data_IF_909512168086
#
_entry.id   IF_909512168086
#
_cell.length_a   1.000
_cell.length_b   1.000
_cell.length_c   1.000
_cell.angle_alpha   90.00
_cell.angle_beta   90.00
_cell.angle_gamma   90.00
#
_symmetry.space_group_name_H-M   'P 1'
#
loop_
_entity.id
_entity.type
_entity.pdbx_description
1 polymer ?
#
# COMPACT_ATOMS: atom_id res chain seq x y z
N UNK A 1 -4.19 11.47 -4.64
CA UNK A 1 -3.97 11.10 -5.71
C UNK A 1 -5.47 9.61 -5.11
N UNK A 2 -5.51 8.76 -6.72
CA UNK A 2 -6.73 8.19 -6.26
C UNK A 2 -6.61 6.58 -6.50
N UNK A 3 -7.54 5.53 -6.31
CA UNK A 3 -6.40 4.12 -6.18
C UNK A 3 -6.50 3.48 -7.66
N UNK A 4 -6.70 4.39 -8.73
CA UNK A 4 -6.31 3.93 -9.52
C UNK A 4 -5.07 5.04 -10.40
N UNK A 5 -4.80 6.03 -10.18
CA UNK A 5 -3.59 6.42 -9.98
C UNK A 5 -2.16 5.96 -9.30
N UNK A 6 -2.83 5.27 -8.07
CA UNK A 6 -1.94 4.53 -7.36
C UNK A 6 -1.80 3.11 -8.01
N UNK A 7 -2.74 2.84 -8.66
CA UNK A 7 -2.36 1.41 -9.46
C UNK A 7 -1.43 1.26 -9.95
N UNK A 8 -1.97 2.43 -10.98
CA UNK A 8 -1.29 2.97 -12.31
C UNK A 8 0.49 2.89 -12.03
N UNK A 9 0.52 3.61 -11.18
CA UNK A 9 2.27 4.21 -10.86
C UNK A 9 3.02 3.41 -10.02
N UNK A 10 2.26 1.70 -9.56
CA UNK A 10 2.87 0.73 -9.62
C UNK A 10 2.81 -0.01 -10.73
N UNK A 11 2.50 0.21 -11.87
CA UNK A 11 2.38 -0.70 -12.65
C UNK A 11 1.19 -1.96 -13.35
N UNK A 12 0.24 -1.48 -12.08
CA UNK A 12 -1.01 -2.17 -12.09
C UNK A 12 -2.02 -1.99 -12.31
N UNK A 13 -3.36 -2.58 -12.39
CA UNK A 13 -4.64 -2.27 -12.90
C UNK A 13 -5.36 -1.60 -11.39
N UNK A 14 -6.20 -0.83 -11.45
CA UNK A 14 -7.24 -0.74 -10.61
C UNK A 14 -7.83 -1.94 -9.44
N UNK A 15 -8.09 -2.75 -10.05
CA UNK A 15 -8.72 -3.33 -8.61
C UNK A 15 -7.60 -3.96 -7.78
N UNK A 16 -6.35 -4.03 -8.05
CA UNK A 16 -5.11 -4.37 -7.50
C UNK A 16 -5.42 -3.43 -5.83
N UNK A 17 -4.97 -1.83 -6.25
CA UNK A 17 -5.80 -1.14 -4.76
C UNK A 17 -7.05 -1.40 -3.75
N UNK A 18 -7.83 -1.28 -5.06
CA UNK A 18 -9.18 -1.51 -4.44
C UNK A 18 -9.17 -3.17 -3.79
N UNK A 19 -8.77 -4.10 -4.10
CA UNK A 19 -8.58 -5.47 -3.20
C UNK A 19 -8.25 -4.90 -2.17
N UNK A 20 -6.61 -4.38 -2.19
CA UNK A 20 -5.96 -4.36 -0.37
C UNK A 20 -6.86 -3.14 0.14
N UNK A 21 -7.70 -2.28 -0.34
CA UNK A 21 -8.55 -1.45 0.61
C UNK A 21 -9.53 -2.72 1.29
N UNK A 22 -10.42 -3.48 0.15
CA UNK A 22 -11.25 -4.30 0.69
C UNK A 22 -10.93 -5.24 1.72
N UNK A 23 -9.66 -5.63 1.89
CA UNK A 23 -8.93 -6.62 2.86
C UNK A 23 -9.40 -8.14 1.79
N UNK A 24 -9.31 -7.69 0.71
CA UNK A 24 -9.15 -9.49 -0.56
C UNK A 24 -8.28 -9.92 -0.81
N UNK A 25 -7.03 -8.41 -0.92
CA UNK A 25 -5.74 -9.03 -1.12
C UNK A 25 -4.74 -8.83 0.00
N UNK A 26 -3.82 -9.49 0.44
CA UNK A 26 -2.34 -8.61 1.20
C UNK A 26 -1.77 -8.02 0.56
N UNK A 27 -0.74 -7.32 0.99
CA UNK A 27 0.37 -6.06 0.64
C UNK A 27 1.48 -7.19 1.20
N UNK A 28 2.10 -7.34 0.33
CA UNK A 28 3.92 -7.87 1.39
C UNK A 28 4.61 -7.03 1.10
N UNK A 29 5.93 -6.92 1.73
CA UNK A 29 6.65 -5.91 2.30
C UNK A 29 7.36 -5.09 0.61
N UNK A 30 7.62 -5.48 0.05
CA UNK A 30 8.16 -5.16 -1.33
C UNK A 30 6.88 -4.35 -1.85
N UNK A 31 5.66 -4.51 -2.01
CA UNK A 31 4.79 -4.00 -2.26
C UNK A 31 4.39 -2.67 -1.39
N UNK A 32 4.53 -3.16 -0.03
CA UNK A 32 4.53 -1.54 0.85
C UNK A 32 5.48 -0.82 0.87
N UNK A 33 6.84 -1.27 0.41
CA UNK A 33 7.90 -0.51 0.68
C UNK A 33 7.66 0.83 -1.09
N UNK A 34 7.04 -0.20 -2.17
CA UNK A 34 6.52 0.77 -3.25
C UNK A 34 5.73 2.04 -2.58
N UNK A 35 4.53 1.23 -2.49
CA UNK A 35 3.10 2.22 -1.98
C UNK A 35 3.40 3.09 -1.18
N UNK A 36 4.42 3.24 -0.14
CA UNK A 36 5.30 4.19 0.73
C UNK A 36 6.23 5.16 -0.52
N UNK A 37 7.03 5.13 -1.22
CA UNK A 37 7.10 5.87 -2.09
C UNK A 37 6.47 6.48 -3.00
N UNK A 38 5.73 5.88 -3.20
CA UNK A 38 4.43 6.38 -4.24
C UNK A 38 3.87 7.94 -3.77
N UNK A 39 2.79 7.20 -2.37
CA UNK A 39 2.40 7.77 -1.91
C UNK A 39 3.36 9.06 -0.62
N UNK A 40 3.85 9.18 -0.84
CA UNK A 40 4.44 9.79 0.32
C UNK A 40 4.60 9.22 1.61
N UNK A 41 4.31 8.07 2.58
CA UNK A 41 4.46 7.77 3.65
C UNK A 41 5.84 7.34 3.93
N UNK A 42 6.09 7.14 5.74
CA UNK A 42 7.09 6.62 6.24
C UNK A 42 6.58 5.22 6.51
N UNK A 43 7.01 4.16 6.03
CA UNK A 43 7.22 2.84 5.92
C UNK A 43 7.95 2.15 7.10
N UNK A 44 8.73 2.78 8.20
CA UNK A 44 8.55 2.75 9.64
C UNK A 44 7.98 3.03 10.18
N UNK A 45 7.36 4.13 10.27
CA UNK A 45 6.21 4.45 11.01
C UNK A 45 5.34 3.75 11.16
N UNK A 46 4.82 3.57 9.92
CA UNK A 46 3.76 2.52 10.08
C UNK A 46 3.79 1.04 10.74
N UNK A 47 5.42 0.77 10.73
CA UNK A 47 5.95 -0.78 11.14
C UNK A 47 5.73 -0.23 12.56
N UNK A 48 6.19 0.43 12.95
CA UNK A 48 6.83 1.02 14.79
C UNK A 48 4.67 1.11 15.39
N UNK A 49 3.53 1.25 14.68
CA UNK A 49 2.29 1.64 15.01
C UNK A 49 1.66 0.40 15.27
N UNK A 50 1.77 -0.81 13.95
CA UNK A 50 1.65 -2.15 14.03
C UNK A 50 2.24 -2.75 14.56
N UNK A 51 3.26 -2.66 15.52
CA UNK A 51 4.06 -3.40 16.66
C UNK A 51 3.38 -2.78 18.18
N UNK A 52 2.88 -1.37 17.95
CA UNK A 52 2.16 -0.94 19.25
C UNK A 52 0.61 -1.55 19.46
N UNK A 53 0.16 -1.72 18.74
CA UNK A 53 -1.00 -2.46 18.07
C UNK A 53 -1.09 -4.28 18.46
N UNK A 54 -0.12 -4.86 18.40
CA UNK A 54 0.03 -6.05 18.88
C UNK A 54 0.05 -6.39 20.51
#
# INVERSE_FOLDING_TARGET
>A
MTQAEVARAMGRHQPFVANIENGDRRVDLVELIDMAAIIGFDVHAIIDELKRAS
#
